data_IF_531712206870
#
_entry.id   IF_531712206870
#
_cell.length_a   1.000
_cell.length_b   1.000
_cell.length_c   1.000
_cell.angle_alpha   90.00
_cell.angle_beta   90.00
_cell.angle_gamma   90.00
#
_symmetry.space_group_name_H-M   'P 1'
#
loop_
_entity.id
_entity.type
_entity.pdbx_description
1 polymer ?
#
# COMPACT_ATOMS: atom_id res chain seq x y z
N UNK A 1 -10.53 1.41 12.45
CA UNK A 1 -10.07 1.47 11.20
C UNK A 1 -9.81 0.25 10.79
N UNK A 2 -10.06 -0.25 9.34
CA UNK A 2 -9.66 -1.48 9.08
C UNK A 2 -8.41 -0.89 7.94
N UNK A 3 -7.17 -1.86 7.67
CA UNK A 3 -6.37 -1.31 7.06
C UNK A 3 -6.82 -1.66 5.06
N UNK A 4 -8.46 -2.12 5.04
CA UNK A 4 -8.85 -1.59 3.63
C UNK A 4 -9.77 -0.17 3.68
N UNK A 5 -9.52 0.63 5.04
CA UNK A 5 -9.86 1.73 4.85
C UNK A 5 -8.65 2.80 4.22
N UNK A 6 -7.60 2.03 4.76
CA UNK A 6 -6.10 3.21 4.51
C UNK A 6 -6.17 3.12 2.98
N UNK A 7 -5.16 4.38 2.73
CA UNK A 7 -4.51 4.42 1.42
C UNK A 7 -3.50 3.55 1.39
N UNK A 8 -3.23 2.73 -0.09
CA UNK A 8 -1.92 2.34 -0.22
C UNK A 8 -0.83 2.60 0.08
N UNK A 9 -0.12 4.08 -0.03
CA UNK A 9 0.85 4.48 0.51
C UNK A 9 0.93 4.71 1.95
N UNK A 10 -0.21 4.53 2.67
CA UNK A 10 0.39 5.27 4.08
C UNK A 10 0.69 3.54 4.33
N UNK A 11 0.07 2.56 3.67
CA UNK A 11 0.15 1.05 4.09
C UNK A 11 1.84 0.58 3.79
N UNK A 12 2.18 1.29 2.85
CA UNK A 12 3.49 1.13 2.34
C UNK A 12 4.51 1.19 3.21
N UNK A 13 4.25 2.67 4.01
CA UNK A 13 5.20 3.45 4.81
C UNK A 13 4.96 2.92 6.14
N UNK A 14 4.36 2.44 6.59
CA UNK A 14 3.47 1.83 7.77
C UNK A 14 4.35 0.75 8.09
N UNK A 15 4.34 -0.31 7.14
CA UNK A 15 4.28 -1.39 7.83
C UNK A 15 5.56 -2.04 6.53
N UNK A 16 6.38 -2.38 7.16
CA UNK A 16 8.07 -2.90 6.56
C UNK A 16 7.19 -4.11 5.04
N UNK A 17 7.74 -3.93 4.35
CA UNK A 17 7.67 -5.09 2.93
C UNK A 17 6.18 -5.46 2.38
N UNK A 18 5.75 -4.00 3.05
CA UNK A 18 4.40 -3.92 2.32
C UNK A 18 4.33 -3.50 0.66
N UNK A 19 5.50 -2.90 0.39
CA UNK A 19 5.53 -2.51 -0.93
C UNK A 19 6.23 -3.60 -2.03
N UNK A 20 6.52 -4.71 -1.10
CA UNK A 20 7.02 -5.56 -1.92
C UNK A 20 5.27 -6.64 -2.51
N UNK A 21 4.21 -6.57 -1.21
CA UNK A 21 3.47 -7.39 -1.13
C UNK A 21 2.91 -6.80 -2.42
N UNK A 22 2.61 -5.64 -2.47
CA UNK A 22 1.69 -4.36 -3.69
C UNK A 22 2.30 -4.62 -4.88
N UNK A 23 3.36 -4.70 -5.09
CA UNK A 23 4.45 -4.89 -6.62
C UNK A 23 3.20 -6.33 -6.97
N UNK A 24 3.70 -7.54 -6.20
CA UNK A 24 3.80 -8.71 -6.56
C UNK A 24 1.79 -8.91 -7.31
N UNK A 25 0.61 -8.07 -6.61
CA UNK A 25 -0.58 -7.94 -7.03
C UNK A 25 -0.46 -6.75 -8.07
N UNK A 26 0.57 -5.90 -8.15
CA UNK A 26 -0.05 -4.81 -9.50
C UNK A 26 -0.81 -4.21 -8.58
N UNK A 27 -0.91 -3.89 -7.37
CA UNK A 27 -0.81 -2.77 -7.21
C UNK A 27 -0.37 -1.38 -6.54
N UNK A 28 -0.56 -0.49 -7.31
CA UNK A 28 -0.27 1.23 -7.40
C UNK A 28 -0.38 1.83 -6.21
N UNK A 29 0.66 1.72 -5.26
CA UNK A 29 0.99 2.26 -4.32
C UNK A 29 1.95 3.33 -3.84
N UNK A 30 2.67 3.34 -5.40
CA UNK A 30 3.30 4.96 -5.78
C UNK A 30 2.34 5.79 -6.42
N UNK A 31 2.94 6.86 -6.34
CA UNK A 31 2.53 8.48 -7.13
C UNK A 31 1.26 8.70 -6.97
N UNK A 32 0.05 8.16 -5.77
CA UNK A 32 -0.97 9.07 -5.46
C UNK A 32 -2.27 8.01 -5.59
N UNK A 33 -1.90 6.74 -5.95
CA UNK A 33 -3.02 5.44 -5.79
C UNK A 33 -3.76 5.61 -4.61
N UNK A 34 -5.24 5.55 -5.62
CA UNK A 34 -6.41 6.07 -4.29
C UNK A 34 -6.13 5.23 -2.93
#
# INVERSE_FOLDING_TARGET
MAYRDQPLGELALSIPRASALFRKYDMDYCCGGK
#
